data_IF_223628199512
#
_entry.id   IF_223628199512
#
_cell.length_a   1.000
_cell.length_b   1.000
_cell.length_c   1.000
_cell.angle_alpha   90.00
_cell.angle_beta   90.00
_cell.angle_gamma   90.00
#
_symmetry.space_group_name_H-M   'P 1'
#
loop_
_entity.id
_entity.type
_entity.pdbx_description
1 polymer ?
#
# COMPACT_ATOMS: atom_id res chain seq x y z
N UNK A 1 31.32 -21.16 41.59
CA UNK A 1 30.66 -21.31 40.26
C UNK A 1 31.87 -21.73 39.16
N UNK A 2 32.74 -20.94 38.87
CA UNK A 2 34.19 -21.47 37.82
C UNK A 2 34.26 -22.89 38.10
N UNK A 3 34.52 -23.41 39.27
CA UNK A 3 35.25 -24.44 39.79
C UNK A 3 34.05 -25.99 39.74
N UNK A 4 33.00 -25.21 39.31
CA UNK A 4 32.16 -26.42 39.51
C UNK A 4 31.45 -27.02 38.69
N UNK A 5 31.92 -26.42 37.42
CA UNK A 5 31.56 -26.46 36.02
C UNK A 5 32.39 -26.75 34.98
N UNK A 6 33.73 -27.13 35.56
CA UNK A 6 34.95 -27.66 34.84
C UNK A 6 34.57 -28.69 34.23
N UNK A 7 35.07 -28.44 32.61
CA UNK A 7 34.88 -30.09 32.03
C UNK A 7 35.56 -31.51 32.21
N UNK A 8 36.56 -30.83 33.06
CA UNK A 8 37.29 -32.05 33.49
C UNK A 8 36.72 -32.80 34.89
N UNK A 9 35.88 -31.92 35.38
CA UNK A 9 35.06 -32.06 36.84
C UNK A 9 33.86 -32.81 36.12
N UNK A 10 33.10 -32.43 35.52
CA UNK A 10 31.44 -32.96 34.71
C UNK A 10 31.93 -33.70 33.73
N UNK A 11 30.93 -34.86 33.34
CA UNK A 11 31.28 -35.75 32.71
C UNK A 11 29.87 -35.48 31.71
N UNK A 12 29.42 -34.19 32.03
CA UNK A 12 28.36 -34.23 30.56
C UNK A 12 28.94 -32.92 29.54
N UNK A 13 28.55 -33.99 28.10
CA UNK A 13 28.67 -33.56 27.02
C UNK A 13 28.53 -31.80 26.88
N UNK A 14 27.25 -30.86 27.83
CA UNK A 14 27.30 -29.81 27.41
C UNK A 14 28.21 -28.76 28.49
N UNK A 15 29.28 -29.55 29.14
CA UNK A 15 29.77 -28.70 30.17
C UNK A 15 30.74 -28.00 29.55
N UNK A 16 31.37 -28.05 28.07
CA UNK A 16 32.49 -27.59 27.43
C UNK A 16 31.95 -26.21 27.41
N UNK A 17 30.45 -26.12 26.46
CA UNK A 17 30.02 -24.64 26.30
C UNK A 17 29.29 -24.15 27.33
N UNK A 18 28.92 -24.48 28.36
CA UNK A 18 28.31 -23.52 29.35
C UNK A 18 29.55 -23.35 30.14
N UNK A 19 30.65 -23.66 30.20
CA UNK A 19 31.79 -23.07 30.89
C UNK A 19 32.25 -21.90 29.83
N UNK A 20 32.26 -22.51 28.29
CA UNK A 20 32.78 -21.26 27.07
C UNK A 20 31.74 -19.64 27.48
N UNK A 21 30.36 -20.36 27.41
CA UNK A 21 29.25 -19.23 27.65
C UNK A 21 29.75 -18.88 29.23
N UNK A 22 29.62 -18.78 30.57
CA UNK A 22 30.39 -18.53 31.33
C UNK A 22 31.64 -17.92 31.63
N UNK A 23 32.48 -18.53 30.70
CA UNK A 23 33.91 -17.62 30.54
C UNK A 23 33.58 -16.09 29.71
N UNK A 24 33.16 -16.41 28.60
CA UNK A 24 32.47 -15.01 28.07
C UNK A 24 31.56 -14.14 28.60
N UNK A 25 30.58 -14.43 29.66
CA UNK A 25 30.64 -13.45 30.45
C UNK A 25 30.82 -12.70 31.30
N UNK A 26 31.40 -13.31 31.87
CA UNK A 26 32.79 -13.07 32.82
C UNK A 26 33.85 -11.94 32.33
N UNK A 27 34.54 -11.99 30.99
CA UNK A 27 34.75 -11.29 29.87
C UNK A 27 34.02 -9.79 29.80
N UNK A 28 32.97 -10.00 29.07
CA UNK A 28 32.18 -8.95 29.10
C UNK A 28 31.64 -8.08 30.34
N UNK A 29 31.38 -8.77 31.64
CA UNK A 29 30.53 -8.11 32.60
C UNK A 29 32.50 -7.26 33.43
N UNK A 30 33.49 -8.17 33.35
CA UNK A 30 34.31 -7.52 33.90
C UNK A 30 35.23 -6.46 33.66
N UNK A 31 35.10 -5.91 32.94
CA UNK A 31 35.42 -4.38 32.26
C UNK A 31 34.12 -3.43 31.79
N UNK A 32 34.47 -2.08 32.47
CA UNK A 32 33.50 -1.20 32.37
C UNK A 32 32.75 -0.88 31.37
N UNK A 33 33.61 -0.98 30.18
CA UNK A 33 33.61 -0.51 28.68
C UNK A 33 32.53 -1.60 28.05
N UNK A 34 33.20 -2.56 28.08
CA UNK A 34 31.70 -3.99 27.79
C UNK A 34 30.68 -4.21 28.49
N UNK A 35 30.47 -4.04 29.51
CA UNK A 35 29.35 -3.57 30.72
C UNK A 35 28.31 -2.86 29.77
N UNK A 36 29.06 -1.66 30.06
CA UNK A 36 28.45 -0.47 28.99
C UNK A 36 27.15 -1.02 27.87
N UNK A 37 28.16 -1.42 27.21
CA UNK A 37 27.70 -2.17 25.96
C UNK A 37 26.86 -2.97 25.76
N UNK A 38 26.99 -4.06 26.77
CA UNK A 38 25.68 -4.83 26.83
C UNK A 38 24.67 -4.21 27.40
N UNK A 39 24.91 -3.13 28.56
CA UNK A 39 23.57 -2.70 28.92
C UNK A 39 22.93 -1.46 28.02
N UNK A 40 23.80 -1.48 26.89
CA UNK A 40 23.11 -0.12 25.77
C UNK A 40 22.69 -1.36 24.93
N UNK A 41 23.30 -2.32 24.68
CA UNK A 41 22.39 -3.66 23.34
C UNK A 41 21.12 -3.92 24.31
N UNK A 42 21.11 -4.17 25.82
CA UNK A 42 19.50 -4.72 26.25
C UNK A 42 18.64 -3.66 26.08
N UNK A 43 19.22 -2.61 26.23
CA UNK A 43 18.18 -1.22 26.59
C UNK A 43 17.24 -0.92 24.72
N UNK A 44 18.88 -0.41 24.01
CA UNK A 44 18.49 0.08 22.64
C UNK A 44 18.39 -1.43 21.47
N UNK A 45 18.86 -2.63 21.95
CA UNK A 45 18.84 -3.83 20.97
C UNK A 45 20.11 -3.75 20.25
N UNK A 46 20.31 -5.06 19.80
CA UNK A 46 21.71 -4.55 18.80
C UNK A 46 21.95 -3.85 17.78
N UNK A 47 22.94 -3.47 17.66
CA UNK A 47 23.07 -2.63 16.71
C UNK A 47 23.30 -2.73 15.03
N UNK A 48 21.80 -2.48 14.76
CA UNK A 48 21.29 -3.59 13.31
C UNK A 48 22.02 -2.77 12.13
N UNK A 49 22.50 -1.54 12.29
CA UNK A 49 23.30 -0.78 11.06
C UNK A 49 23.88 -1.57 10.04
N UNK A 50 24.37 -2.62 10.34
CA UNK A 50 24.81 -3.56 9.40
C UNK A 50 24.10 -4.10 8.82
N UNK A 51 22.96 -3.98 8.95
CA UNK A 51 21.99 -5.65 8.00
C UNK A 51 20.90 -4.25 7.29
N UNK A 52 20.67 -5.24 6.11
CA UNK A 52 19.74 -4.02 5.37
C UNK A 52 18.66 -4.30 5.39
N UNK A 53 18.23 -5.19 6.48
CA UNK A 53 16.74 -5.75 7.11
C UNK A 53 16.63 -4.58 7.81
N UNK A 54 17.31 -4.00 8.55
CA UNK A 54 17.18 -2.90 9.36
C UNK A 54 16.52 -1.56 8.50
N UNK A 55 16.67 -1.35 7.53
CA UNK A 55 15.80 -0.49 6.67
C UNK A 55 14.47 -0.76 6.49
N UNK A 56 14.40 -2.03 5.67
CA UNK A 56 13.30 -2.63 5.54
C UNK A 56 12.08 -2.79 6.85
N UNK A 57 12.75 -3.37 7.86
CA UNK A 57 11.50 -3.40 9.13
C UNK A 57 10.89 -2.32 9.64
N UNK A 58 12.07 -0.68 9.17
CA UNK A 58 11.52 0.58 9.86
C UNK A 58 10.67 1.20 8.51
N UNK A 59 11.32 0.91 7.59
CA UNK A 59 10.22 0.92 6.00
C UNK A 59 8.48 0.57 6.53
N UNK A 60 8.79 -0.39 6.94
CA UNK A 60 7.48 -1.06 7.27
C UNK A 60 6.55 -0.37 7.84
N UNK A 61 7.23 0.28 8.88
CA UNK A 61 6.30 1.06 10.03
C UNK A 61 6.12 2.59 9.65
N UNK A 62 6.36 2.65 8.63
CA UNK A 62 6.17 4.42 8.09
C UNK A 62 4.58 4.21 7.93
N UNK A 63 4.01 5.49 8.55
CA UNK A 63 2.53 5.39 8.34
C UNK A 63 2.22 5.39 6.70
N UNK A 64 1.03 4.82 6.62
CA UNK A 64 0.32 4.50 5.12
C UNK A 64 0.42 6.43 4.31
N UNK A 65 0.54 7.52 5.27
CA UNK A 65 0.33 9.07 4.92
C UNK A 65 1.87 9.20 4.50
N UNK A 66 3.25 8.69 5.22
CA UNK A 66 3.90 9.20 4.87
C UNK A 66 4.85 8.52 3.68
N UNK A 67 4.44 7.52 3.43
CA UNK A 67 5.14 6.20 2.41
C UNK A 67 4.15 7.16 0.86
N UNK A 68 2.49 7.79 0.92
CA UNK A 68 1.86 8.63 0.62
C UNK A 68 2.47 9.72 -0.06
N UNK A 69 3.25 10.40 0.76
CA UNK A 69 3.84 11.26 0.93
C UNK A 69 5.09 11.47 0.27
N UNK A 70 6.15 10.79 0.22
CA UNK A 70 7.52 10.62 -0.50
C UNK A 70 7.07 9.99 -1.77
N UNK A 71 6.15 9.60 -2.16
CA UNK A 71 5.59 8.67 -3.44
C UNK A 71 5.61 10.19 -4.34
N UNK A 72 4.48 10.68 -3.29
CA UNK A 72 4.23 12.16 -4.30
C UNK A 72 5.22 12.95 -4.48
N UNK A 73 6.38 13.34 -3.45
CA UNK A 73 7.31 13.50 -3.88
C UNK A 73 7.97 13.05 -4.85
N UNK A 74 8.37 12.20 -5.37
CA UNK A 74 8.91 11.26 -6.40
C UNK A 74 8.18 11.87 -7.78
N UNK A 75 6.65 11.23 -7.77
CA UNK A 75 5.76 11.51 -8.50
C UNK A 75 5.93 13.27 -9.11
N UNK A 76 6.04 14.36 -8.15
CA UNK A 76 5.82 15.73 -8.24
C UNK A 76 7.34 16.22 -9.12
N UNK A 77 8.63 15.29 -8.63
CA UNK A 77 9.63 15.40 -9.27
C UNK A 77 10.16 14.82 -10.64
N UNK A 78 9.03 13.96 -11.10
CA UNK A 78 8.94 13.10 -12.38
C UNK A 78 8.01 13.59 -12.88
N UNK A 79 7.03 14.45 -12.55
CA UNK A 79 6.09 15.11 -13.62
C UNK A 79 6.39 16.61 -14.21
N UNK A 80 7.47 17.42 -13.19
CA UNK A 80 8.44 18.06 -13.41
C UNK A 80 9.66 18.29 -14.68
N UNK A 81 10.33 16.75 -14.43
CA UNK A 81 10.89 16.37 -15.52
C UNK A 81 10.43 16.10 -16.76
N UNK A 82 9.21 15.57 -16.77
CA UNK A 82 8.12 15.05 -18.23
C UNK A 82 7.89 16.76 -19.16
N UNK A 83 7.54 17.78 -18.18
CA UNK A 83 7.28 19.59 -18.98
C UNK A 83 8.89 19.75 -19.16
N UNK A 84 10.03 19.61 -18.60
CA UNK A 84 11.16 20.07 -18.91
C UNK A 84 11.61 18.93 -20.21
N UNK A 85 11.39 17.80 -20.17
CA UNK A 85 11.71 17.04 -21.28
C UNK A 85 10.90 17.26 -22.67
N UNK A 86 8.98 17.68 -22.56
CA UNK A 86 8.94 18.40 -23.52
C UNK A 86 9.31 19.57 -24.02
N UNK A 87 9.75 20.48 -23.30
CA UNK A 87 10.37 21.77 -23.70
C UNK A 87 11.64 21.33 -24.32
N UNK A 88 12.12 20.79 -23.74
CA UNK A 88 13.67 20.68 -24.48
C UNK A 88 13.82 19.65 -26.05
N UNK A 89 12.62 18.96 -25.78
CA UNK A 89 11.85 18.38 -27.31
C UNK A 89 11.23 19.20 -28.76
N UNK A 90 10.78 20.19 -28.33
CA UNK A 90 10.40 21.06 -28.76
C UNK A 90 11.52 21.99 -29.19
N UNK A 91 12.48 22.42 -28.27
CA UNK A 91 13.21 23.35 -28.46
C UNK A 91 14.69 22.79 -29.53
N UNK A 92 15.21 21.39 -29.48
CA UNK A 92 15.29 20.43 -30.49
C UNK A 92 15.30 20.31 -31.46
N UNK A 93 13.63 19.83 -31.99
CA UNK A 93 13.00 20.01 -32.78
C UNK A 93 13.17 21.47 -33.47
N UNK A 94 12.49 22.15 -33.62
CA UNK A 94 12.78 23.68 -33.91
C UNK A 94 14.46 24.11 -34.16
N UNK A 95 15.12 23.66 -33.34
CA UNK A 95 16.88 24.19 -33.84
C UNK A 95 16.98 23.27 -34.87
N UNK A 96 16.91 21.58 -34.72
CA UNK A 96 16.91 20.92 -36.24
C UNK A 96 16.19 21.42 -37.30
N UNK A 97 15.21 22.42 -37.47
CA UNK A 97 14.71 22.34 -38.60
C UNK A 97 15.64 23.47 -38.88
N UNK A 98 16.45 23.88 -38.49
CA UNK A 98 17.87 25.65 -38.91
C UNK A 98 18.53 25.20 -39.64
N UNK A 99 18.70 23.63 -40.39
CA UNK A 99 18.99 23.46 -41.53
C UNK A 99 18.23 23.73 -43.07
N UNK A 100 16.85 23.29 -42.74
CA UNK A 100 16.10 23.51 -43.37
C UNK A 100 15.60 24.86 -43.91
N UNK A 101 15.89 26.06 -42.33
CA UNK A 101 15.36 27.76 -42.49
C UNK A 101 16.49 27.97 -43.58
N UNK A 102 17.74 27.63 -43.01
CA UNK A 102 18.99 28.55 -43.54
C UNK A 102 18.68 28.30 -44.78
N UNK A 103 18.24 26.61 -45.55
CA UNK A 103 18.58 27.09 -47.23
C UNK A 103 17.54 27.73 -48.01
N UNK A 104 16.16 28.21 -46.94
CA UNK A 104 15.20 29.02 -47.44
C UNK A 104 15.40 30.89 -47.19
N UNK A 105 16.34 30.91 -45.82
CA UNK A 105 16.87 32.21 -45.32
C UNK A 105 17.88 32.30 -46.61
N UNK A 106 19.15 31.73 -46.77
CA UNK A 106 20.34 32.10 -48.11
C UNK A 106 19.24 32.67 -49.01
N UNK A 107 17.92 31.98 -49.63
CA UNK A 107 17.17 32.53 -50.57
C UNK A 107 16.90 33.96 -50.14
N UNK A 108 16.18 34.39 -48.82
CA UNK A 108 15.34 35.67 -48.62
C UNK A 108 16.25 36.38 -48.08
N UNK A 109 17.39 36.12 -47.46
CA UNK A 109 18.52 37.05 -47.19
C UNK A 109 18.92 38.15 -48.36
N UNK A 110 19.10 37.42 -49.41
CA UNK A 110 19.38 38.23 -50.53
C UNK A 110 18.23 38.97 -50.92
N UNK A 111 17.12 39.42 -50.35
CA UNK A 111 15.80 40.11 -50.23
C UNK A 111 15.34 41.11 -49.01
N UNK A 112 15.75 40.28 -48.18
CA UNK A 112 15.62 41.14 -47.01
C UNK A 112 16.16 40.83 -45.49
N UNK A 113 17.71 41.54 -45.58
CA UNK A 113 19.26 41.24 -44.61
C UNK A 113 19.07 41.27 -43.07
N UNK A 114 17.67 41.33 -42.87
CA UNK A 114 17.59 41.31 -41.12
C UNK A 114 16.57 41.29 -40.19
N UNK A 115 15.53 40.87 -41.01
CA UNK A 115 14.67 40.85 -39.96
C UNK A 115 13.81 39.60 -40.08
N UNK A 116 14.20 38.77 -40.99
CA UNK A 116 14.19 37.24 -40.96
C UNK A 116 14.63 36.65 -39.43
N UNK A 117 16.15 36.71 -39.34
CA UNK A 117 16.44 35.85 -37.96
C UNK A 117 15.60 36.43 -36.49
N UNK A 118 15.52 37.71 -36.63
CA UNK A 118 13.88 38.02 -35.63
C UNK A 118 12.58 37.70 -35.30
N UNK A 119 12.42 37.24 -36.57
CA UNK A 119 10.92 36.78 -37.14
C UNK A 119 11.15 35.49 -36.06
N UNK A 120 12.03 34.81 -36.67
CA UNK A 120 12.08 33.85 -36.20
C UNK A 120 12.27 33.43 -34.75
N UNK A 121 13.39 34.30 -34.22
CA UNK A 121 13.38 34.08 -32.55
C UNK A 121 11.96 34.82 -32.09
N UNK A 122 10.81 35.55 -32.46
CA UNK A 122 10.06 35.82 -32.11
C UNK A 122 9.01 34.45 -32.16
N UNK A 123 9.22 33.55 -33.36
CA UNK A 123 8.03 33.20 -33.73
C UNK A 123 8.67 31.26 -32.71
N UNK A 124 9.72 31.00 -32.25
CA UNK A 124 10.33 30.47 -31.42
C UNK A 124 9.69 30.46 -29.88
N UNK A 125 9.63 31.87 -29.62
CA UNK A 125 9.42 32.35 -27.96
C UNK A 125 7.81 32.42 -28.00
N UNK A 126 7.11 32.90 -29.39
CA UNK A 126 5.68 32.25 -29.27
C UNK A 126 4.86 31.24 -29.11
N UNK A 127 5.91 30.32 -29.69
CA UNK A 127 5.09 28.89 -29.51
C UNK A 127 5.85 28.01 -28.14
N UNK A 128 6.79 28.65 -27.58
CA UNK A 128 7.23 28.17 -26.01
C UNK A 128 6.53 28.56 -25.44
N UNK A 129 6.11 30.25 -25.01
CA UNK A 129 5.10 30.40 -24.39
C UNK A 129 4.00 29.61 -23.66
N UNK A 130 3.77 28.97 -25.02
CA UNK A 130 2.17 28.16 -24.56
C UNK A 130 2.86 26.98 -24.01
N UNK A 131 4.09 26.69 -23.99
CA UNK A 131 4.67 25.53 -22.89
C UNK A 131 5.52 25.83 -21.60
N UNK A 132 5.24 26.68 -21.08
CA UNK A 132 5.79 27.34 -20.41
C UNK A 132 6.11 26.53 -18.70
N UNK A 133 7.14 25.65 -18.02
CA UNK A 133 6.78 25.03 -17.36
C UNK A 133 6.86 26.06 -16.14
N UNK A 134 5.30 25.97 -15.38
CA UNK A 134 4.45 26.51 -14.78
C UNK A 134 4.28 25.87 -13.57
N UNK A 135 4.75 26.48 -12.84
CA UNK A 135 4.80 25.75 -11.36
C UNK A 135 3.55 25.51 -10.65
N UNK A 136 2.49 26.53 -11.45
CA UNK A 136 1.39 26.21 -10.71
C UNK A 136 0.11 25.54 -12.10
N UNK A 137 0.82 24.74 -12.84
CA UNK A 137 0.20 23.39 -13.07
C UNK A 137 0.64 22.24 -12.24
N UNK A 138 1.36 22.51 -11.38
CA UNK A 138 1.58 21.00 -10.65
C UNK A 138 0.18 20.31 -9.94
N UNK A 139 -0.04 19.15 -10.28
CA UNK A 139 -1.13 17.92 -10.03
C UNK A 139 -1.70 18.63 -8.89
N UNK A 140 -0.94 18.60 -7.67
CA UNK A 140 -1.40 18.25 -6.20
C UNK A 140 -2.29 19.85 -5.58
N UNK A 141 -1.41 21.27 -6.74
CA UNK A 141 -2.58 22.44 -5.88
C UNK A 141 -3.67 22.31 -6.72
N UNK A 142 -3.82 21.42 -8.62
CA UNK A 142 -4.88 21.86 -9.36
C UNK A 142 -6.29 20.31 -8.34
N UNK A 143 -5.40 19.86 -8.30
CA UNK A 143 -6.28 18.68 -6.96
C UNK A 143 -6.51 19.01 -5.79
N UNK A 144 -6.05 20.07 -4.82
CA UNK A 144 -6.50 20.39 -3.87
C UNK A 144 -7.58 21.60 -3.99
N UNK A 145 -7.01 22.19 -5.11
CA UNK A 145 -8.46 23.07 -5.39
C UNK A 145 -9.54 22.27 -5.59
N UNK A 146 -8.96 21.72 -7.01
CA UNK A 146 -10.72 21.16 -7.40
C UNK A 146 -11.35 20.17 -5.62
N UNK A 147 -10.52 19.60 -5.28
CA UNK A 147 -11.08 18.86 -3.53
C UNK A 147 -11.87 20.08 -2.76
N UNK A 148 -11.10 21.01 -2.58
CA UNK A 148 -11.75 21.86 -2.07
C UNK A 148 -13.06 22.45 -2.56
N UNK A 149 -13.10 22.43 -3.96
CA UNK A 149 -14.83 23.01 -4.92
C UNK A 149 -15.74 21.57 -4.75
N UNK A 150 -15.13 20.46 -4.42
CA UNK A 150 -16.16 19.32 -4.20
C UNK A 150 -16.35 19.17 -2.72
N UNK A 151 -15.72 19.50 -1.67
CA UNK A 151 -15.92 19.76 -0.25
C UNK A 151 -17.09 20.48 -0.19
N UNK A 152 -16.54 22.35 -0.82
CA UNK A 152 -17.50 23.24 -0.52
C UNK A 152 -18.73 22.51 -1.07
N UNK A 153 -18.62 22.16 -2.30
CA UNK A 153 -20.26 21.77 -2.94
C UNK A 153 -20.69 20.46 -2.15
N UNK A 154 -20.17 19.46 -1.50
CA UNK A 154 -20.80 18.69 -0.45
C UNK A 154 -21.22 19.42 0.83
N UNK A 155 -20.85 20.31 1.25
CA UNK A 155 -21.16 21.25 2.36
C UNK A 155 -22.64 22.08 2.27
N UNK A 156 -22.64 22.59 0.77
CA UNK A 156 -24.25 23.03 0.47
C UNK A 156 -25.30 21.69 0.05
N UNK A 157 -24.45 20.60 0.06
CA UNK A 157 -26.07 19.06 0.23
C UNK A 157 -25.66 19.20 1.77
N UNK A 158 -25.12 19.50 2.50
CA UNK A 158 -25.22 19.61 4.16
C UNK A 158 -26.55 20.20 4.64
N UNK A 159 -26.82 20.77 4.26
CA UNK A 159 -27.95 21.91 5.12
C UNK A 159 -29.40 21.66 3.68
N UNK A 160 -29.62 20.16 3.25
CA UNK A 160 -30.31 19.37 3.18
C UNK A 160 -31.87 19.72 4.59
N UNK A 161 -32.76 20.01 4.08
CA UNK A 161 -33.52 20.17 4.92
C UNK A 161 -34.15 18.67 6.07
N UNK A 162 -33.41 19.09 7.88
CA UNK A 162 -33.47 17.58 8.12
C UNK A 162 -35.14 16.88 7.34
N UNK A 163 -35.02 16.00 6.98
CA UNK A 163 -36.29 15.43 6.84
C UNK A 163 -36.66 14.51 7.84
N UNK A 164 -37.48 15.11 8.86
CA UNK A 164 -38.47 14.79 9.56
C UNK A 164 -38.96 13.36 9.35
N UNK A 165 -38.62 12.51 9.68
CA UNK A 165 -39.23 11.55 9.04
C UNK A 165 -40.74 11.19 9.39
N UNK A 166 -42.01 11.26 9.12
CA UNK A 166 -43.50 11.06 9.21
C UNK A 166 -43.60 10.02 8.51
N UNK A 167 -43.52 9.42 9.66
CA UNK A 167 -43.66 7.67 9.94
C UNK A 167 -45.53 8.19 8.72
N UNK A 168 -45.41 7.64 7.85
CA UNK A 168 -46.76 7.48 7.10
C UNK A 168 -47.46 6.28 7.44
N UNK A 169 -48.86 5.75 8.36
CA UNK A 169 -48.96 4.60 8.20
C UNK A 169 -49.37 3.55 7.26
N UNK A 170 -48.50 2.08 7.45
CA UNK A 170 -48.72 1.54 6.08
C UNK A 170 -50.27 1.03 6.05
N UNK A 171 -49.87 0.89 4.65
CA UNK A 171 -51.31 0.44 4.01
C UNK A 171 -51.67 -1.09 4.43
N UNK A 172 -52.69 -1.11 5.00
CA UNK A 172 -53.22 -2.71 5.61
C UNK A 172 -53.61 -3.48 4.21
N UNK A 173 -52.42 -4.54 3.81
CA UNK A 173 -53.14 -5.21 2.83
C UNK A 173 -53.85 -6.57 3.10
N UNK A 174 -55.17 -6.42 2.80
CA UNK A 174 -56.10 -8.00 2.55
C UNK A 174 -55.67 -9.03 1.37
N UNK A 175 -54.99 -9.81 2.00
CA UNK A 175 -54.80 -10.80 1.14
C UNK A 175 -56.03 -11.71 0.86
N UNK A 176 -56.50 -11.68 -0.41
CA UNK A 176 -57.48 -12.71 -0.87
C UNK A 176 -56.43 -14.41 -1.10
N UNK A 177 -56.59 -15.02 0.00
CA UNK A 177 -56.45 -16.52 0.09
C UNK A 177 -56.86 -16.86 -1.18
N UNK A 178 -55.78 -17.89 -1.77
CA UNK A 178 -55.93 -18.23 -3.43
C UNK A 178 -56.45 -19.62 -2.98
N UNK A 179 -57.65 -19.93 -2.85
CA UNK A 179 -58.77 -21.35 -2.64
C UNK A 179 -58.00 -22.39 -3.61
N UNK A 180 -57.29 -22.14 -4.53
CA UNK A 180 -57.45 -23.08 -5.76
C UNK A 180 -56.18 -23.87 -5.56
N UNK A 181 -55.40 -23.88 -4.46
CA UNK A 181 -53.98 -24.83 -4.90
C UNK A 181 -54.08 -26.44 -4.47
N UNK A 182 -53.71 -27.03 -5.34
CA UNK A 182 -54.20 -28.35 -5.47
C UNK A 182 -53.28 -28.79 -4.50
N UNK A 183 -53.20 -29.69 -3.55
CA UNK A 183 -51.85 -29.96 -3.13
C UNK A 183 -51.27 -31.03 -3.56
N UNK A 184 -49.68 -30.63 -4.01
CA UNK A 184 -48.45 -32.25 -4.47
C UNK A 184 -48.35 -32.38 -3.02
N UNK A 185 -48.55 -33.66 -3.23
CA UNK A 185 -48.41 -34.80 -2.20
C UNK A 185 -46.58 -35.30 -2.35
N UNK A 186 -46.01 -34.82 -0.94
CA UNK A 186 -45.22 -34.91 -0.96
C UNK A 186 -44.42 -36.37 -0.49
N UNK A 187 -43.76 -36.71 -1.27
CA UNK A 187 -43.15 -38.38 -0.39
C UNK A 187 -43.37 -39.12 1.22
N UNK A 188 -44.62 -39.94 1.55
CA UNK A 188 -44.09 -40.74 2.25
C UNK A 188 -43.20 -41.18 2.69
N UNK A 189 -42.40 -41.19 3.80
CA UNK A 189 -40.93 -41.86 4.02
C UNK A 189 -40.94 -43.06 4.89
N UNK A 190 -41.67 -43.84 4.47
CA UNK A 190 -41.46 -45.46 5.07
C UNK A 190 -40.44 -45.72 5.93
N UNK A 191 -41.21 -45.86 7.53
CA UNK A 191 -40.01 -46.34 8.51
C UNK A 191 -39.97 -47.50 9.14
N UNK A 192 -40.94 -48.16 8.21
CA UNK A 192 -40.52 -49.13 8.47
C UNK A 192 -39.46 -50.20 9.36
N UNK A 193 -38.07 -50.05 8.74
CA UNK A 193 -37.15 -51.13 8.50
C UNK A 193 -36.00 -51.00 9.88
N UNK A 194 -36.69 -49.62 10.55
CA UNK A 194 -35.64 -49.57 11.51
C UNK A 194 -35.94 -50.18 12.90
N UNK A 195 -37.57 -50.37 13.37
CA UNK A 195 -37.78 -51.41 14.34
C UNK A 195 -37.59 -52.80 14.31
N UNK A 196 -37.26 -53.63 13.28
CA UNK A 196 -36.67 -55.03 13.03
C UNK A 196 -35.13 -55.18 13.84
N UNK A 197 -34.17 -53.85 13.02
CA UNK A 197 -32.73 -54.44 13.90
C UNK A 197 -32.69 -54.13 15.11
N UNK A 198 -33.16 -53.62 15.97
CA UNK A 198 -32.82 -53.67 17.64
C UNK A 198 -33.56 -54.42 18.63
N UNK A 199 -34.84 -55.31 17.82
CA UNK A 199 -35.22 -56.54 18.61
C UNK A 199 -34.61 -57.99 18.82
N UNK A 200 -33.63 -57.73 17.59
CA UNK A 200 -32.89 -58.95 16.90
C UNK A 200 -31.05 -59.31 17.62
N UNK A 201 -31.19 -57.77 18.32
CA UNK A 201 -29.87 -58.00 19.24
C UNK A 201 -30.21 -58.02 20.64
N UNK A 202 -31.05 -58.06 21.30
CA UNK A 202 -31.50 -58.49 22.66
C UNK A 202 -31.92 -59.95 22.94
N UNK A 203 -32.24 -60.56 22.00
CA UNK A 203 -32.26 -61.50 21.97
C UNK A 203 -31.50 -62.98 21.67
N UNK A 204 -30.23 -62.12 21.67
CA UNK A 204 -28.92 -63.30 21.35
C UNK A 204 -28.20 -63.65 23.00
N UNK A 205 -28.51 -62.49 24.21
CA UNK A 205 -27.46 -62.31 24.61
C UNK A 205 -28.26 -63.13 26.08
N UNK A 206 -29.64 -63.63 26.11
CA UNK A 206 -30.11 -64.46 26.97
C UNK A 206 -30.13 -66.01 26.86
N UNK A 207 -29.49 -66.81 26.15
CA UNK A 207 -28.60 -68.06 26.29
C UNK A 207 -27.56 -68.32 26.06
N UNK A 208 -26.47 -67.99 27.07
CA UNK A 208 -25.13 -68.26 27.58
C UNK A 208 -25.26 -67.81 29.30
N UNK A 209 -26.05 -68.87 30.16
CA UNK A 209 -25.31 -68.73 31.24
C UNK A 209 -26.32 -70.32 31.74
N UNK A 210 -26.66 -71.15 31.61
CA UNK A 210 -26.21 -72.46 32.68
C UNK A 210 -25.70 -73.44 32.07
#
# INVERSE_FOLDING_TARGET
>A
MSMDRHPDRNPDENADEQFRKLAAIYEVLKTTDLRKKYDDILENGLPDWKQPLFYYRRARKLSWFEALLIIGIICTVGHYFMLWGAYIDRYWTLSSNRSRLRKKEVRQLKKTGTDAELLYEAEIAEMLADLWPSWQNLLPLLLIDHLGRIVAATNELGEGPTRRYTATPQPVFEYSVASDVKPVSTCVFDNTNRIKSNTASDSKLLITKY
#
